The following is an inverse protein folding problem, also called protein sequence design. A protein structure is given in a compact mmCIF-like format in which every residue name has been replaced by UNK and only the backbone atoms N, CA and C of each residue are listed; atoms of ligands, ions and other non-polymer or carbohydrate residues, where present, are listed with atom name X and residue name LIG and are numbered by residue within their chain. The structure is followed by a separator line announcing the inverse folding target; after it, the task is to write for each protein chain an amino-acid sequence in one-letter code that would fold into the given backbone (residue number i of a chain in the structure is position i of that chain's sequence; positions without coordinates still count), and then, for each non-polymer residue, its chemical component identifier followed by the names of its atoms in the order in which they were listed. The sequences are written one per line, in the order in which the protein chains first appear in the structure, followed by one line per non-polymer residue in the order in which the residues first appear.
data_IF_998428998889
#
_entry.id   IF_998428998889
#
_cell.length_a   1.000
_cell.length_b   1.000
_cell.length_c   1.000
_cell.angle_alpha   90.00
_cell.angle_beta   90.00
_cell.angle_gamma   90.00
#
_symmetry.space_group_name_H-M   'P 1'
#
loop_
_entity.id
_entity.type
_entity.pdbx_description
1 polymer ?
#
# COMPACT_ATOMS: atom_id res chain seq x y z
N UNK A 1 -3.39 -13.43 -4.80
CA UNK A 1 -3.74 -12.90 -5.86
C UNK A 1 -4.43 -11.50 -6.05
N UNK A 2 -4.67 -10.92 -5.28
CA UNK A 2 -4.86 -9.18 -5.15
C UNK A 2 -3.14 -8.46 -5.43
N UNK A 3 -2.43 -8.33 -5.08
CA UNK A 3 -0.77 -8.26 -5.64
C UNK A 3 -0.58 -8.22 -6.84
N UNK A 4 -0.85 -8.98 -7.64
CA UNK A 4 -0.48 -9.01 -8.98
C UNK A 4 -1.44 -8.03 -9.72
N UNK A 5 -3.09 -7.98 -9.61
CA UNK A 5 -3.90 -7.51 -10.39
C UNK A 5 -3.66 -6.11 -10.10
N UNK A 6 -3.77 -5.97 -8.48
CA UNK A 6 -2.83 -4.19 -8.05
C UNK A 6 -1.88 -3.46 -8.88
N UNK A 7 -0.74 -4.44 -9.16
CA UNK A 7 0.50 -4.42 -10.01
C UNK A 7 -0.36 -3.83 -11.40
N UNK A 8 -0.84 -4.84 -11.82
CA UNK A 8 -1.46 -4.85 -13.80
C UNK A 8 -2.17 -3.73 -13.73
N UNK A 9 -3.17 -3.55 -13.21
CA UNK A 9 -4.05 -1.90 -12.96
C UNK A 9 -3.21 -0.67 -12.43
N UNK A 10 -1.99 -0.43 -12.10
CA UNK A 10 -1.03 0.44 -11.92
C UNK A 10 -0.50 0.34 -13.75
N UNK A 11 0.69 -0.62 -13.84
CA UNK A 11 0.82 -0.89 -15.54
C UNK A 11 -0.15 -0.23 -16.58
N UNK A 12 -1.22 -0.35 -16.10
CA UNK A 12 -2.35 -0.32 -17.47
C UNK A 12 -2.88 1.45 -17.12
N UNK A 13 -1.80 2.20 -16.60
CA UNK A 13 -2.18 3.62 -16.80
C UNK A 13 -2.92 4.01 -15.82
N UNK A 14 -3.67 2.80 -14.49
CA UNK A 14 -4.31 3.75 -13.38
C UNK A 14 -3.46 4.46 -13.05
N UNK A 15 -4.17 5.68 -12.63
CA UNK A 15 -3.47 6.87 -11.77
C UNK A 15 -3.37 5.99 -10.17
N UNK A 16 -2.35 6.65 -9.31
CA UNK A 16 -1.39 5.56 -8.58
C UNK A 16 -2.65 5.74 -7.27
N UNK A 17 -3.33 6.65 -7.06
CA UNK A 17 -4.45 7.33 -6.48
C UNK A 17 -5.77 6.91 -6.33
N UNK A 18 -5.83 6.71 -7.43
CA UNK A 18 -7.00 6.52 -7.60
C UNK A 18 -7.63 4.93 -6.72
N UNK A 19 -8.70 5.35 -5.88
CA UNK A 19 -9.05 3.73 -5.18
C UNK A 19 -9.43 2.70 -5.53
N UNK A 20 -8.93 1.80 -5.38
CA UNK A 20 -9.24 0.05 -5.83
C UNK A 20 -10.27 -0.16 -4.88
N UNK A 21 -12.07 0.55 -5.52
CA UNK A 21 -12.73 0.89 -4.48
C UNK A 21 -13.06 1.41 -3.18
N UNK A 22 -13.21 1.19 -2.12
CA UNK A 22 -13.56 1.85 -1.02
C UNK A 22 -11.67 2.66 -0.09
N UNK A 23 -11.00 1.58 -0.46
CA UNK A 23 -9.59 2.27 -0.25
C UNK A 23 -8.90 2.74 -1.07
N UNK A 24 -8.01 3.61 -0.64
CA UNK A 24 -6.40 4.33 -1.60
C UNK A 24 -5.62 2.82 -2.23
N UNK A 25 -5.06 3.51 -2.94
CA UNK A 25 -3.99 1.30 -3.62
C UNK A 25 -2.92 1.35 -2.88
N UNK A 26 -2.64 2.71 -2.04
CA UNK A 26 -1.51 2.37 -0.89
C UNK A 26 -1.76 1.82 0.32
N UNK A 27 -3.40 2.52 0.81
CA UNK A 27 -3.92 1.35 2.01
C UNK A 27 -3.94 0.33 2.08
N UNK A 28 -4.61 -0.25 0.80
CA UNK A 28 -5.25 -1.59 0.24
C UNK A 28 -3.53 -2.37 0.17
N UNK A 29 -2.35 -2.18 -0.64
CA UNK A 29 -0.98 -2.84 -0.11
C UNK A 29 -0.38 -2.69 0.82
N UNK A 30 -0.74 -1.75 1.70
CA UNK A 30 -0.67 -2.04 3.34
C UNK A 30 -0.97 -2.95 3.87
N UNK A 31 -2.84 -3.33 3.70
CA UNK A 31 -3.76 -4.05 4.54
C UNK A 31 -2.98 -5.66 4.23
N UNK A 32 -2.85 -5.46 2.59
CA UNK A 32 -2.33 -6.64 1.81
C UNK A 32 -0.98 -7.32 2.36
N UNK A 33 -0.50 -6.25 2.62
CA UNK A 33 1.33 -6.43 3.20
C UNK A 33 1.15 -7.18 4.68
N UNK A 34 0.36 -7.23 5.50
CA UNK A 34 -0.15 -6.85 6.80
C UNK A 34 -0.66 -8.97 6.62
N UNK A 35 -1.49 -9.19 5.88
CA UNK A 35 -2.03 -10.16 5.85
C UNK A 35 -0.96 -11.13 4.72
N UNK A 36 -0.06 -10.69 4.22
CA UNK A 36 0.62 -11.55 3.53
C UNK A 36 1.83 -12.51 3.78
N UNK A 37 1.71 -13.89 3.81
CA UNK A 37 2.39 -14.66 3.91
C UNK A 37 4.41 -14.46 3.66
N UNK A 38 4.06 -14.01 2.92
CA UNK A 38 5.08 -13.60 1.83
C UNK A 38 5.40 -11.77 2.02
N UNK A 39 6.23 -11.33 3.50
CA UNK A 39 6.06 -10.24 3.45
C UNK A 39 7.32 -9.21 2.32
N UNK A 40 8.21 -9.99 1.72
CA UNK A 40 9.18 -9.44 0.89
C UNK A 40 8.34 -8.96 -0.38
N UNK A 41 7.37 -9.47 -1.21
CA UNK A 41 6.91 -9.37 -1.91
C UNK A 41 5.74 -8.04 -1.89
N UNK A 42 4.96 -8.45 -1.04
CA UNK A 42 4.05 -7.36 -0.18
C UNK A 42 5.01 -6.01 -0.03
N UNK A 43 6.21 -5.96 0.58
CA UNK A 43 7.11 -4.84 0.66
C UNK A 43 7.73 -3.94 -0.86
N UNK A 44 7.69 -4.76 -1.91
CA UNK A 44 8.14 -4.58 -2.60
C UNK A 44 6.72 -3.71 -3.77
N UNK A 45 5.91 -3.70 -3.27
CA UNK A 45 4.18 -3.23 -3.78
C UNK A 45 4.52 -1.79 -3.31
N UNK A 46 4.25 -1.81 -2.03
CA UNK A 46 4.36 -0.46 -1.51
C UNK A 46 5.33 0.19 -1.67
N UNK A 47 6.76 -0.08 -2.19
CA UNK A 47 8.09 0.55 -1.84
C UNK A 47 7.41 0.99 -4.04
N UNK A 48 7.23 -0.32 -4.32
CA UNK A 48 6.38 0.21 -5.70
C UNK A 48 5.49 1.64 -6.41
N UNK A 49 4.50 1.39 -5.45
CA UNK A 49 3.34 2.21 -4.95
C UNK A 49 4.00 4.12 -4.93
N UNK A 50 4.58 3.74 -3.75
CA UNK A 50 5.50 4.74 -3.22
C UNK A 50 6.27 5.63 -4.21
N UNK A 51 7.21 5.05 -5.24
CA UNK A 51 8.05 5.62 -6.16
C UNK A 51 7.03 5.69 -7.48
N UNK A 52 6.05 5.96 -7.37
CA UNK A 52 5.06 5.93 -8.34
C UNK A 52 4.26 7.56 -7.35
N UNK A 53 4.61 7.78 -6.50
CA UNK A 53 4.04 9.04 -6.23
C UNK A 53 2.32 8.58 -5.42
N UNK A 54 2.48 7.53 -4.85
CA UNK A 54 1.41 7.40 -4.35
C UNK A 54 1.54 8.00 -3.05
N UNK A 55 0.14 8.66 -2.47
CA UNK A 55 -0.25 9.63 -1.28
C UNK A 55 -0.34 9.26 -0.04
N UNK A 56 1.06 9.47 0.61
CA UNK A 56 1.38 8.85 2.19
C UNK A 56 0.07 9.55 2.94
N UNK A 57 -0.64 10.10 2.20
CA UNK A 57 -1.96 10.54 3.71
C UNK A 57 -3.30 9.82 3.00
N UNK A 58 -2.50 9.22 2.49
CA UNK A 58 -4.23 8.00 1.75
C UNK A 58 -4.58 6.73 2.92
N UNK A 59 -5.98 7.11 3.22
CA UNK A 59 -6.53 6.41 4.47
C UNK A 59 -7.12 5.28 3.47
N UNK A 60 -7.48 3.80 4.63
CA UNK A 60 -8.43 3.10 4.13
C UNK A 60 -9.83 3.79 4.33
N UNK A 61 -10.70 2.76 4.41
CA UNK A 61 -12.40 2.93 4.01
C UNK A 61 -13.08 3.52 5.38
N UNK A 62 -12.12 3.11 6.99
CA UNK A 62 -12.30 3.74 7.84
C UNK A 62 -11.87 5.32 8.12
N UNK A 63 -10.88 6.05 7.37
CA UNK A 63 -10.32 7.15 7.24
C UNK A 63 -9.01 6.72 8.23
N UNK A 64 -8.43 5.27 8.47
CA UNK A 64 -7.19 5.26 9.25
C UNK A 64 -5.97 5.00 7.90
N UNK A 65 -5.17 5.81 8.43
CA UNK A 65 -3.57 6.22 7.41
C UNK A 65 -2.75 5.10 7.35
N UNK A 66 -2.55 5.06 6.14
CA UNK A 66 -1.50 3.60 5.65
C UNK A 66 -0.27 3.49 6.17
N UNK A 67 0.11 4.48 7.14
CA UNK A 67 1.16 4.29 8.35
C UNK A 67 0.47 3.29 9.84
N UNK A 68 -0.53 4.23 10.02
CA UNK A 68 -1.54 3.60 10.87
C UNK A 68 -1.60 1.78 11.01
N UNK A 69 -1.88 1.32 9.69
CA UNK A 69 -2.52 0.63 9.65
C UNK A 69 -1.32 -0.64 9.40
N UNK A 70 0.01 -0.40 9.07
CA UNK A 70 1.37 -0.62 9.51
C UNK A 70 1.83 -1.01 10.54
N UNK A 71 1.93 0.20 10.86
CA UNK A 71 2.17 0.21 12.61
C UNK A 71 1.32 -1.08 13.40
N UNK A 72 -0.54 -0.71 13.10
CA UNK A 72 -0.96 -1.34 14.07
C UNK A 72 -0.92 -3.04 14.06
N UNK A 73 -0.16 -3.62 12.43
CA UNK A 73 0.21 -5.19 12.05
C UNK A 73 1.30 -5.41 12.69
N UNK A 74 2.10 -4.46 13.38
CA UNK A 74 3.21 -4.62 13.67
C UNK A 74 4.51 -5.00 12.50
N UNK A 75 4.19 -4.47 11.08
CA UNK A 75 4.83 -4.17 10.04
C UNK A 75 5.77 -3.43 9.91
N UNK A 76 6.61 -3.50 10.79
CA UNK A 76 7.67 -2.72 11.32
C UNK A 76 8.63 -1.95 9.47
N UNK A 77 8.73 -3.26 8.81
CA UNK A 77 9.40 -2.98 7.36
C UNK A 77 8.65 -1.85 6.38
N UNK A 78 7.62 -2.40 6.43
CA UNK A 78 6.41 -1.73 5.92
C UNK A 78 6.16 0.26 6.28
N UNK A 79 5.97 -0.03 7.65
CA UNK A 79 5.95 1.17 8.27
C UNK A 79 7.27 1.91 8.21
N UNK A 80 8.36 1.27 7.89
CA UNK A 80 9.60 2.18 7.78
C UNK A 80 9.79 2.24 6.16
N UNK A 81 9.23 2.06 5.10
CA UNK A 81 8.72 2.26 4.29
C UNK A 81 8.37 3.30 3.57
N UNK A 82 6.85 3.25 4.34
CA UNK A 82 5.84 4.42 4.37
C UNK A 82 6.93 6.04 5.37
N UNK A 83 7.92 5.77 6.27
CA UNK A 83 8.39 6.79 6.71
C UNK A 83 9.93 7.28 5.84
N UNK A 84 10.33 6.30 5.52
CA UNK A 84 11.23 7.11 4.21
C UNK A 84 10.90 7.59 3.30
N UNK A 85 9.84 7.73 2.67
CA UNK A 85 9.11 8.66 1.59
C UNK A 85 8.14 9.39 2.17
N UNK A 86 8.32 9.70 3.49
CA UNK A 86 7.46 10.72 4.10
C UNK A 86 8.42 11.69 4.85
#
# INVERSE_FOLDING_TARGET
KAIKHLKRVVEAGAHINTPTGSMSPLAAAVQVANEASNLKEANRIVNFLLQRGADLSSTDHTGTPALHLATAAGNQKTARLLLDKG
#
